data_IF_342447732713
#
_entry.id   IF_342447732713
#
_cell.length_a   1.000
_cell.length_b   1.000
_cell.length_c   1.000
_cell.angle_alpha   90.00
_cell.angle_beta   90.00
_cell.angle_gamma   90.00
#
_symmetry.space_group_name_H-M   'P 1'
#
loop_
_entity.id
_entity.type
_entity.pdbx_description
1 polymer ?
#
# COMPACT_ATOMS: atom_id res chain seq x y z
N UNK A 1 21.65 -26.63 7.75
CA UNK A 1 21.42 -25.13 6.21
C UNK A 1 20.69 -24.22 6.88
N UNK A 2 20.98 -22.74 6.53
CA UNK A 2 20.76 -21.95 6.80
C UNK A 2 19.15 -21.72 6.15
N UNK A 3 18.27 -21.96 6.67
CA UNK A 3 16.76 -21.08 5.74
C UNK A 3 17.43 -19.66 5.19
N UNK A 4 17.31 -19.31 4.29
CA UNK A 4 17.68 -18.08 3.93
C UNK A 4 16.02 -17.61 4.13
N UNK A 5 16.18 -17.05 4.87
CA UNK A 5 14.48 -16.23 5.07
C UNK A 5 14.32 -15.56 3.90
N UNK A 6 13.43 -15.45 2.87
CA UNK A 6 13.52 -15.06 2.11
C UNK A 6 12.73 -13.48 2.96
N UNK A 7 13.20 -12.70 3.22
CA UNK A 7 12.46 -11.87 3.76
C UNK A 7 12.18 -10.82 2.99
N UNK A 8 11.08 -10.57 2.53
CA UNK A 8 10.53 -9.57 1.42
C UNK A 8 10.85 -7.91 1.95
N UNK A 9 10.88 -7.31 1.24
CA UNK A 9 11.76 -6.21 1.33
C UNK A 9 10.61 -5.34 0.42
N UNK A 10 10.49 -3.48 1.27
CA UNK A 10 9.43 -2.84 0.91
C UNK A 10 10.28 -1.77 0.91
N UNK A 11 10.33 -0.80 -0.05
CA UNK A 11 10.62 0.31 -0.16
C UNK A 11 9.87 1.37 -0.50
N UNK A 12 10.57 2.96 0.02
CA UNK A 12 9.36 3.72 -0.52
C UNK A 12 9.12 4.38 -2.02
N UNK A 13 8.16 4.49 -2.60
CA UNK A 13 7.89 4.88 -4.07
C UNK A 13 8.22 5.54 -4.29
N UNK A 14 9.03 5.20 -5.64
CA UNK A 14 9.82 6.22 -6.50
C UNK A 14 9.61 6.34 -7.65
N UNK A 15 9.54 7.53 -8.41
CA UNK A 15 9.24 8.14 -10.20
C UNK A 15 9.49 7.46 -10.73
N UNK A 16 9.99 5.86 -10.93
CA UNK A 16 10.19 4.86 -12.11
C UNK A 16 9.10 3.69 -11.29
N UNK A 17 8.44 3.18 -10.12
CA UNK A 17 7.30 2.89 -10.02
C UNK A 17 5.96 3.15 -10.56
N UNK A 18 6.07 4.96 -10.43
CA UNK A 18 4.85 5.35 -11.25
C UNK A 18 4.62 5.09 -12.69
N UNK A 19 5.54 4.39 -13.69
CA UNK A 19 5.23 3.95 -14.75
C UNK A 19 5.86 2.31 -15.24
N UNK A 20 5.97 2.33 -14.22
CA UNK A 20 6.43 0.51 -14.17
C UNK A 20 4.96 0.05 -15.01
N UNK A 21 4.11 0.35 -15.03
CA UNK A 21 2.97 -0.37 -16.05
C UNK A 21 2.19 -1.22 -14.79
N UNK A 22 2.05 -1.24 -13.52
CA UNK A 22 1.56 -2.15 -12.44
C UNK A 22 -0.01 -1.62 -12.51
N UNK A 23 -0.62 -2.91 -12.55
CA UNK A 23 -2.03 -3.25 -12.40
C UNK A 23 -2.49 -4.30 -11.15
N UNK A 24 -2.95 -4.25 -10.60
CA UNK A 24 -3.77 -4.67 -9.24
C UNK A 24 -5.36 -5.11 -9.92
N UNK A 25 -5.79 -5.19 -11.26
CA UNK A 25 -7.12 -5.43 -12.12
C UNK A 25 -8.25 -4.13 -11.36
N UNK A 26 -7.71 -3.19 -10.70
CA UNK A 26 -8.58 -2.49 -10.49
C UNK A 26 -8.20 -1.01 -10.82
N UNK A 27 -8.90 -0.59 -11.72
CA UNK A 27 -8.98 0.66 -12.98
C UNK A 27 -8.43 1.86 -11.90
N UNK A 28 -9.38 1.75 -10.65
CA UNK A 28 -8.94 2.79 -9.94
C UNK A 28 -8.01 3.08 -8.81
N UNK A 29 -7.21 1.89 -8.63
CA UNK A 29 -6.21 1.95 -8.08
C UNK A 29 -4.62 1.98 -8.60
N UNK A 30 -4.98 1.21 -10.19
CA UNK A 30 -3.80 2.00 -10.75
C UNK A 30 -3.91 2.77 -11.24
N UNK A 31 -4.74 3.79 -11.47
CA UNK A 31 -4.97 5.11 -11.84
C UNK A 31 -4.15 5.97 -10.80
N UNK A 32 -4.94 5.85 -8.99
CA UNK A 32 -4.38 6.07 -8.12
C UNK A 32 -2.98 6.00 -8.17
N UNK A 33 -2.15 4.99 -8.08
CA UNK A 33 -0.72 4.55 -7.89
C UNK A 33 0.52 5.36 -9.07
N UNK A 34 -0.36 5.52 -10.30
CA UNK A 34 0.48 6.17 -12.05
C UNK A 34 0.41 7.40 -10.98
N UNK A 35 -0.61 8.50 -10.82
CA UNK A 35 -0.85 9.97 -11.01
C UNK A 35 -0.86 10.19 -9.25
N UNK A 36 -0.77 10.11 -8.52
CA UNK A 36 -1.19 10.16 -7.01
C UNK A 36 -0.18 9.81 -6.20
N UNK A 37 -0.04 7.89 -6.02
CA UNK A 37 0.80 7.63 -4.81
C UNK A 37 2.25 8.77 -4.61
N UNK A 38 2.72 8.73 -5.46
CA UNK A 38 4.20 9.37 -5.48
C UNK A 38 4.06 10.87 -4.61
N UNK A 39 2.60 11.74 -5.44
CA UNK A 39 2.83 13.14 -5.03
C UNK A 39 2.02 13.26 -3.62
N UNK A 40 1.02 11.98 -3.19
CA UNK A 40 0.89 12.12 -1.88
C UNK A 40 1.68 11.74 -0.85
N UNK A 41 2.83 10.82 -1.49
CA UNK A 41 3.82 10.64 -0.66
C UNK A 41 4.85 12.23 -0.16
N UNK A 42 4.94 12.88 -1.52
CA UNK A 42 6.12 14.02 -1.19
C UNK A 42 5.37 14.93 -0.50
N UNK A 43 3.90 15.29 -0.85
CA UNK A 43 2.84 15.79 0.01
C UNK A 43 2.67 15.27 1.85
N UNK A 44 3.31 14.75 2.17
CA UNK A 44 3.02 13.89 3.52
C UNK A 44 2.02 13.63 3.73
N UNK A 45 1.06 13.25 2.89
CA UNK A 45 -0.68 13.23 3.14
C UNK A 45 -0.82 11.50 2.97
N UNK A 46 -0.40 10.43 2.50
CA UNK A 46 0.09 9.30 3.04
C UNK A 46 1.56 9.00 2.86
N UNK A 47 2.09 7.69 3.29
CA UNK A 47 3.62 6.99 3.00
C UNK A 47 2.78 6.27 1.53
N UNK A 48 3.55 5.97 0.75
CA UNK A 48 3.38 5.06 -0.04
C UNK A 48 5.08 4.03 -0.37
N UNK A 49 4.50 2.71 0.22
CA UNK A 49 5.70 1.81 0.03
C UNK A 49 5.12 0.46 -1.46
N UNK A 50 6.47 0.19 -2.33
CA UNK A 50 6.40 -0.39 -2.93
C UNK A 50 7.14 -1.73 -2.80
N UNK A 51 6.41 -2.99 -3.64
CA UNK A 51 6.80 -4.12 -3.12
C UNK A 51 7.92 -4.54 -4.65
N UNK A 52 8.87 -5.07 -4.96
CA UNK A 52 9.49 -4.80 -6.40
C UNK A 52 9.94 -6.55 -6.19
N UNK A 53 9.74 -7.08 -7.48
CA UNK A 53 10.35 -7.97 -7.94
C UNK A 53 11.80 -8.39 -7.57
N UNK A 54 12.66 -9.30 -6.90
CA UNK A 54 13.97 -9.45 -6.98
C UNK A 54 14.60 -9.65 -8.13
N UNK A 55 16.07 -9.75 -8.08
CA UNK A 55 17.01 -10.17 -8.93
C UNK A 55 16.88 -11.85 -8.86
N UNK A 56 16.54 -12.56 -9.54
CA UNK A 56 16.37 -14.09 -9.38
C UNK A 56 14.91 -14.64 -9.42
N UNK A 57 13.60 -13.84 -9.58
CA UNK A 57 12.22 -14.11 -9.49
C UNK A 57 12.49 -14.20 -11.17
N UNK A 58 10.93 -15.00 -10.98
CA UNK A 58 10.68 -15.23 -12.22
C UNK A 58 10.37 -13.78 -13.81
N UNK A 59 11.67 -14.03 -14.49
CA UNK A 59 11.18 -12.55 -15.39
C UNK A 59 10.05 -12.18 -15.83
N UNK A 60 9.17 -12.81 -16.43
CA UNK A 60 7.66 -13.02 -16.24
C UNK A 60 6.64 -11.75 -15.25
N UNK A 61 7.77 -11.78 -14.15
CA UNK A 61 6.63 -11.02 -13.29
C UNK A 61 6.69 -9.75 -13.74
N UNK A 62 5.72 -8.62 -13.15
CA UNK A 62 6.26 -6.92 -12.94
C UNK A 62 6.77 -6.72 -12.06
N UNK A 63 7.95 -5.64 -12.65
CA UNK A 63 8.88 -5.64 -11.48
C UNK A 63 8.27 -5.19 -10.81
N UNK A 64 6.73 -3.98 -10.02
CA UNK A 64 6.10 -3.57 -8.94
C UNK A 64 5.00 -4.90 -9.22
N UNK A 65 5.24 -5.80 -7.85
CA UNK A 65 4.65 -6.95 -7.55
C UNK A 65 3.15 -6.72 -6.53
N UNK A 66 3.38 -5.43 -5.66
CA UNK A 66 2.44 -4.46 -5.10
C UNK A 66 2.29 -3.40 -4.51
N UNK A 67 1.30 -2.83 -4.37
CA UNK A 67 2.26 -1.58 -3.34
C UNK A 67 1.20 -1.76 -2.01
N UNK A 68 1.27 -0.31 -1.13
CA UNK A 68 0.38 -0.22 0.10
C UNK A 68 0.92 1.35 0.11
N UNK A 69 -0.33 2.49 1.33
CA UNK A 69 -0.08 3.53 1.22
C UNK A 69 -0.66 3.26 2.75
N UNK A 70 -0.03 3.90 3.50
CA UNK A 70 -0.02 4.50 5.02
C UNK A 70 -0.58 5.86 4.80
N UNK A 71 -1.54 6.09 4.97
CA UNK A 71 -2.07 7.54 5.94
C UNK A 71 -2.91 7.66 6.88
N UNK A 72 -2.26 8.76 7.85
CA UNK A 72 -2.82 8.77 9.08
C UNK A 72 -4.32 9.41 9.03
N UNK A 73 -5.19 8.11 9.24
CA UNK A 73 -6.84 9.09 9.13
C UNK A 73 -7.28 8.93 10.35
N UNK A 74 -8.52 10.14 10.61
CA UNK A 74 -8.99 9.74 11.98
C UNK A 74 -10.91 9.28 11.66
N UNK A 75 -10.77 8.37 12.36
CA UNK A 75 -12.67 7.68 12.18
C UNK A 75 -13.38 8.16 13.53
N UNK A 76 -14.36 8.78 13.42
CA UNK A 76 -15.52 8.86 14.25
C UNK A 76 -15.27 7.70 15.07
N UNK A 77 -15.56 8.04 16.99
CA UNK A 77 -15.86 7.21 17.30
C UNK A 77 -17.29 6.28 17.56
N UNK A 78 -17.63 6.67 17.01
CA UNK A 78 -19.58 6.37 16.63
C UNK A 78 -19.64 5.48 15.31
N UNK A 79 -18.70 5.40 14.08
CA UNK A 79 -18.22 4.52 13.52
C UNK A 79 -18.11 3.22 13.82
N UNK A 80 -16.66 3.71 14.94
CA UNK A 80 -16.15 2.07 15.18
C UNK A 80 -16.78 1.63 16.79
N UNK A 81 -17.40 2.40 17.11
CA UNK A 81 -18.31 1.79 18.39
C UNK A 81 -19.20 0.65 17.73
N UNK A 82 -19.94 0.94 16.66
CA UNK A 82 -20.63 0.23 15.58
C UNK A 82 -20.38 -0.81 15.82
N UNK A 83 -18.82 -1.54 15.02
CA UNK A 83 -18.16 -2.67 14.63
C UNK A 83 -17.81 -3.41 16.15
N UNK A 84 -17.00 -2.56 16.63
CA UNK A 84 -16.20 -2.79 17.70
C UNK A 84 -17.24 -3.74 19.17
N UNK A 85 -18.68 -3.25 19.27
CA UNK A 85 -19.55 -3.13 20.37
C UNK A 85 -18.65 -2.94 21.96
N UNK A 86 -17.86 -1.60 21.77
CA UNK A 86 -17.47 -1.72 23.27
C UNK A 86 -17.05 0.18 22.80
N UNK A 87 -16.99 0.56 24.58
CA UNK A 87 -17.29 1.86 24.96
C UNK A 87 -15.76 2.27 24.63
N UNK A 88 -15.57 3.07 23.36
CA UNK A 88 -14.77 3.65 23.08
C UNK A 88 -14.46 5.31 23.44
N UNK A 89 -13.28 5.87 23.28
CA UNK A 89 -13.17 7.62 24.39
C UNK A 89 -14.08 8.55 23.07
N UNK A 90 -14.93 9.44 23.03
CA UNK A 90 -15.52 10.20 22.50
C UNK A 90 -14.21 11.29 21.51
N UNK A 91 -13.24 10.95 21.71
CA UNK A 91 -12.06 11.48 20.79
C UNK A 91 -12.43 10.70 19.03
N UNK A 92 -11.87 11.61 18.45
CA UNK A 92 -11.56 10.96 17.19
C UNK A 92 -10.34 9.64 17.22
N UNK A 93 -10.43 8.73 16.73
CA UNK A 93 -9.35 7.47 17.08
C UNK A 93 -8.60 7.83 15.92
N UNK A 94 -6.84 7.43 16.17
CA UNK A 94 -5.84 7.56 15.35
C UNK A 94 -6.24 6.53 14.36
N UNK A 95 -6.37 5.82 13.60
CA UNK A 95 -6.64 4.79 12.82
C UNK A 95 -5.64 4.12 11.05
N UNK A 96 -5.04 3.87 11.23
CA UNK A 96 -4.12 3.64 9.52
C UNK A 96 -5.35 2.97 8.75
N UNK A 97 -5.03 4.09 7.60
CA UNK A 97 -6.33 3.43 6.58
C UNK A 97 -4.86 2.97 6.00
N UNK A 98 -4.86 1.38 5.51
CA UNK A 98 -4.16 0.59 4.59
C UNK A 98 -5.20 0.25 3.53
N UNK A 99 -4.75 0.45 2.02
CA UNK A 99 -5.29 0.36 1.09
C UNK A 99 -4.58 -1.03 0.54
N UNK A 100 -4.67 -2.09 0.15
CA UNK A 100 -3.43 -3.20 0.04
C UNK A 100 -3.91 -3.51 -1.85
N UNK A 101 -2.78 -3.69 -2.77
CA UNK A 101 -3.56 -4.07 -3.63
C UNK A 101 -2.30 -4.94 -4.33
N UNK A 102 -2.64 -6.03 -4.41
CA UNK A 102 -1.60 -7.37 -5.31
C UNK A 102 -1.63 -7.04 -6.48
N UNK A 103 -0.91 -6.83 -7.28
CA UNK A 103 -0.64 -6.95 -8.61
C UNK A 103 -1.12 -8.35 -9.13
N UNK A 104 -2.48 -7.99 -10.25
CA UNK A 104 -3.20 -8.91 -10.66
C UNK A 104 -2.29 -10.00 -12.21
N UNK A 105 -1.61 -9.66 -12.47
CA UNK A 105 -0.72 -10.49 -13.36
C UNK A 105 -0.12 -12.06 -13.08
N UNK A 106 -0.91 -12.15 -12.47
CA UNK A 106 -0.95 -13.74 -12.88
C UNK A 106 -2.26 -14.92 -12.99
#
# INVERSE_FOLDING_TARGET
>A
MREAGVGYVTEPIELVDTTSGFSCGKHSLDDYFARHALKNDALGIGRAYVFHRRLGDDPALPTVLGFYTLSMASAESQQISDVLKTRLPKYPMPVALTSLAPSAAL
#
